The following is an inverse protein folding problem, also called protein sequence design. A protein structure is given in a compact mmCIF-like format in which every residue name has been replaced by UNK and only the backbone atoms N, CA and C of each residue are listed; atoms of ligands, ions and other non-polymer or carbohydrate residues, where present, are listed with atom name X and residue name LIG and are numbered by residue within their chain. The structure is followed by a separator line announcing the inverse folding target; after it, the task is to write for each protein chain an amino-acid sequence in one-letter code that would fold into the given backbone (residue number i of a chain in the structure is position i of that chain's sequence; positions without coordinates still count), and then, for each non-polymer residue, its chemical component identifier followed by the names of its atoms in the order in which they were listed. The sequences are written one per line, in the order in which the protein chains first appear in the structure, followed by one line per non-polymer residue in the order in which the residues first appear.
data_IF_657760438753
#
_entry.id   IF_657760438753
#
_cell.length_a   1.000
_cell.length_b   1.000
_cell.length_c   1.000
_cell.angle_alpha   90.00
_cell.angle_beta   90.00
_cell.angle_gamma   90.00
#
_symmetry.space_group_name_H-M   'P 1'
#
loop_
_entity.id
_entity.type
_entity.pdbx_description
1 polymer ?
#
# COMPACT_ATOMS: atom_id res chain seq x y z
N UNK A 1 12.53 -8.92 -18.21
CA UNK A 1 11.62 -7.85 -18.07
C UNK A 1 11.74 -6.56 -16.82
N UNK A 2 12.33 -5.62 -17.48
CA UNK A 2 12.67 -4.73 -16.74
C UNK A 2 11.70 -3.45 -16.37
N UNK A 3 10.37 -3.21 -17.26
CA UNK A 3 9.67 -2.22 -17.25
C UNK A 3 8.70 -2.59 -15.87
N UNK A 4 8.16 -3.65 -15.07
CA UNK A 4 7.77 -3.57 -13.68
C UNK A 4 8.55 -3.10 -12.81
N UNK A 5 9.81 -3.64 -12.77
CA UNK A 5 10.64 -2.77 -11.67
C UNK A 5 10.90 -1.32 -11.44
N UNK A 6 10.82 -0.37 -12.09
CA UNK A 6 11.28 0.96 -12.14
C UNK A 6 9.78 1.59 -12.12
N UNK A 7 8.47 1.14 -12.17
CA UNK A 7 7.36 1.86 -12.13
C UNK A 7 6.78 1.97 -10.57
N UNK A 8 7.23 1.13 -10.04
CA UNK A 8 6.82 0.91 -8.60
C UNK A 8 7.77 2.31 -7.65
N UNK A 9 8.85 2.16 -7.49
CA UNK A 9 9.50 3.47 -6.81
C UNK A 9 9.23 4.48 -7.29
N UNK A 10 8.95 4.84 -8.42
CA UNK A 10 8.48 5.89 -9.03
C UNK A 10 6.90 6.16 -8.57
N UNK A 11 6.13 5.54 -8.24
CA UNK A 11 4.67 5.78 -8.11
C UNK A 11 4.40 5.80 -6.44
N UNK A 12 5.90 5.24 -5.95
CA UNK A 12 6.42 5.48 -3.91
C UNK A 12 6.74 6.71 -3.68
N UNK A 13 7.65 7.02 -5.16
CA UNK A 13 8.23 8.11 -4.54
C UNK A 13 6.91 9.55 -4.40
N UNK A 14 6.02 9.18 -5.33
CA UNK A 14 4.88 10.01 -5.38
C UNK A 14 4.00 10.41 -4.33
N UNK A 15 3.74 9.14 -3.44
CA UNK A 15 3.60 8.96 -1.97
C UNK A 15 3.83 10.23 -1.16
N UNK A 16 5.54 10.68 -1.57
CA UNK A 16 5.74 11.45 -0.48
C UNK A 16 5.34 13.15 -1.19
N UNK A 17 4.63 13.26 -1.96
CA UNK A 17 4.35 14.67 -2.59
C UNK A 17 3.99 15.38 -1.52
N UNK A 18 4.23 17.13 -1.82
CA UNK A 18 3.42 17.94 -0.96
C UNK A 18 1.59 17.78 -0.68
N UNK A 19 1.00 17.15 -2.22
CA UNK A 19 -0.77 17.77 -2.85
C UNK A 19 -1.23 16.43 -1.97
N UNK A 20 -1.95 16.54 -0.96
CA UNK A 20 -2.64 15.38 -0.69
C UNK A 20 -3.38 14.94 -1.59
N UNK A 21 -4.06 15.30 -2.80
CA UNK A 21 -4.59 15.05 -3.76
C UNK A 21 -4.02 14.02 -4.51
N UNK A 22 -2.35 14.53 -5.06
CA UNK A 22 -1.92 13.53 -5.58
C UNK A 22 -1.65 12.10 -4.59
N UNK A 23 -1.26 12.45 -3.52
CA UNK A 23 -0.97 11.30 -2.52
C UNK A 23 -2.35 10.25 -2.54
N UNK A 24 -3.58 11.09 -2.58
CA UNK A 24 -4.66 9.96 -2.14
C UNK A 24 -4.40 9.12 -3.72
N UNK A 25 -4.69 9.94 -4.53
CA UNK A 25 -4.62 9.07 -6.43
C UNK A 25 -3.73 8.14 -6.17
N UNK A 26 -2.27 8.06 -5.93
CA UNK A 26 -1.24 7.54 -6.09
C UNK A 26 -1.59 6.09 -4.96
N UNK A 27 -2.34 6.43 -3.74
CA UNK A 27 -2.53 5.47 -2.69
C UNK A 27 -3.68 4.79 -3.54
N UNK A 28 -4.54 5.42 -4.19
CA UNK A 28 -5.65 4.36 -4.93
C UNK A 28 -5.58 3.71 -6.27
N UNK A 29 -4.33 4.11 -6.78
CA UNK A 29 -3.78 3.78 -7.81
C UNK A 29 -2.83 2.32 -7.37
N UNK A 30 -2.46 2.09 -6.29
CA UNK A 30 -1.16 1.10 -5.73
C UNK A 30 -2.58 0.63 -5.31
N UNK A 31 -3.83 0.68 -4.71
CA UNK A 31 -4.73 -0.11 -4.21
C UNK A 31 -5.23 -0.98 -5.07
N UNK A 32 -5.54 -0.38 -6.63
CA UNK A 32 -6.12 -1.18 -7.61
C UNK A 32 -5.44 -1.58 -7.89
N UNK A 33 -3.89 -1.69 -8.19
CA UNK A 33 -3.05 -2.26 -8.81
C UNK A 33 -2.68 -3.58 -8.17
N UNK A 34 -2.73 -3.70 -6.77
CA UNK A 34 -2.78 -4.78 -5.74
C UNK A 34 -3.78 -5.47 -5.82
N UNK A 35 -5.30 -5.22 -5.89
CA UNK A 35 -6.30 -5.97 -6.07
C UNK A 35 -6.32 -6.64 -7.36
N UNK A 36 -5.75 -6.45 -8.84
CA UNK A 36 -5.80 -6.60 -9.94
C UNK A 36 -5.18 -8.67 -9.64
N UNK A 37 -4.39 -8.87 -9.33
CA UNK A 37 -3.48 -9.96 -8.74
C UNK A 37 -2.53 -10.01 -8.05
N UNK A 38 -2.50 -11.61 -7.57
CA UNK A 38 -1.52 -11.24 -5.55
C UNK A 38 0.35 -11.01 -6.39
N UNK A 39 0.30 -11.36 -7.50
CA UNK A 39 1.62 -11.31 -8.20
C UNK A 39 2.42 -10.10 -8.27
N UNK A 40 1.63 -8.91 -9.05
CA UNK A 40 1.33 -7.44 -8.68
C UNK A 40 1.33 -7.02 -6.81
N UNK A 41 0.70 -7.87 -5.96
CA UNK A 41 0.72 -7.44 -4.55
C UNK A 41 2.37 -7.62 -4.08
N UNK A 42 2.76 -8.85 -3.96
CA UNK A 42 4.40 -9.09 -3.99
C UNK A 42 4.90 -8.14 -4.73
N UNK A 43 4.92 -7.98 -6.27
CA UNK A 43 5.96 -7.02 -6.60
C UNK A 43 6.23 -5.52 -5.27
N UNK A 44 4.69 -5.10 -5.82
CA UNK A 44 5.03 -3.59 -4.60
C UNK A 44 5.24 -3.99 -3.38
N UNK A 45 5.35 -5.06 -2.56
CA UNK A 45 5.89 -5.29 -1.21
C UNK A 45 7.10 -5.62 -1.33
N UNK A 46 7.88 -6.00 -2.63
CA UNK A 46 9.63 -6.40 -2.59
C UNK A 46 10.07 -5.11 -2.89
N UNK A 47 9.30 -3.78 -3.95
CA UNK A 47 9.63 -2.61 -3.92
C UNK A 47 9.71 -1.83 -2.44
N UNK A 48 9.23 -2.58 -1.25
CA UNK A 48 9.22 -1.29 -0.75
C UNK A 48 7.88 -0.77 -0.48
N UNK A 49 6.76 -1.19 -0.95
CA UNK A 49 5.58 -0.51 -0.91
C UNK A 49 4.70 -0.60 0.42
N UNK A 50 5.19 -2.06 1.22
CA UNK A 50 4.23 -1.45 2.25
C UNK A 50 4.75 -0.27 3.32
N UNK A 51 6.32 0.12 3.61
CA UNK A 51 6.79 1.03 4.24
C UNK A 51 6.30 2.10 3.61
N UNK A 52 6.20 2.78 2.81
CA UNK A 52 5.74 4.01 1.98
C UNK A 52 4.24 3.90 1.64
N UNK A 53 3.31 2.73 2.05
CA UNK A 53 2.18 3.30 2.49
C UNK A 53 1.82 3.51 3.77
N UNK A 54 2.31 2.89 4.88
CA UNK A 54 2.50 3.14 5.94
C UNK A 54 2.81 4.48 6.25
N UNK A 55 4.03 4.98 5.79
CA UNK A 55 4.41 6.06 6.23
C UNK A 55 3.24 7.50 5.44
N UNK A 56 2.78 6.80 4.44
CA UNK A 56 1.58 7.85 3.79
C UNK A 56 0.36 7.68 5.16
N UNK A 57 -0.18 6.98 5.06
CA UNK A 57 -1.34 6.95 6.47
C UNK A 57 -0.57 7.11 7.68
N UNK A 58 0.49 7.28 8.04
CA UNK A 58 0.73 8.22 8.99
C UNK A 58 1.21 9.43 9.13
N UNK A 59 1.49 10.31 7.79
CA UNK A 59 1.22 11.41 7.57
C UNK A 59 0.03 12.02 6.92
N UNK A 60 -0.91 11.09 6.50
CA UNK A 60 -2.20 11.81 6.35
C UNK A 60 -3.68 11.18 7.18
N UNK A 61 -4.34 12.58 7.62
CA UNK A 61 -5.21 12.52 7.71
C UNK A 61 -7.05 12.43 7.17
N UNK A 62 -7.59 11.68 7.84
CA UNK A 62 -8.68 11.69 7.61
C UNK A 62 -9.12 10.58 6.59
N UNK A 63 -9.78 10.57 5.44
CA UNK A 63 -10.45 9.21 4.52
C UNK A 63 -9.39 8.79 3.70
N UNK A 64 -8.37 9.82 3.37
CA UNK A 64 -7.12 9.32 2.90
C UNK A 64 -6.11 8.43 2.60
N UNK A 65 -5.86 8.28 3.81
CA UNK A 65 -5.62 6.96 4.37
C UNK A 65 -6.47 5.50 4.15
N UNK A 66 -7.55 5.45 3.96
CA UNK A 66 -8.71 4.51 3.34
C UNK A 66 -7.97 3.52 2.58
N UNK A 67 -7.80 4.23 1.21
CA UNK A 67 -6.91 2.99 0.15
C UNK A 67 -5.89 2.58 0.81
N UNK A 68 -5.00 3.29 1.47
CA UNK A 68 -3.27 2.63 1.71
C UNK A 68 -3.47 1.70 2.57
N UNK A 69 -4.62 1.40 3.57
CA UNK A 69 -5.26 0.71 4.65
C UNK A 69 -5.94 -0.68 3.83
N UNK A 70 -6.45 0.26 2.95
CA UNK A 70 -7.04 -1.29 1.74
C UNK A 70 -5.84 -1.97 1.19
N UNK A 71 -5.53 -1.14 0.80
CA UNK A 71 -3.87 -2.25 -0.71
C UNK A 71 -3.49 -2.85 0.77
N UNK A 72 -2.76 -2.58 2.15
CA UNK A 72 -2.17 -3.53 3.03
C UNK A 72 -2.85 -5.07 2.96
N UNK A 73 -4.44 -4.96 3.28
CA UNK A 73 -5.39 -5.79 3.18
C UNK A 73 -4.67 -6.67 1.99
N UNK A 74 -5.15 -6.35 0.82
CA UNK A 74 -4.80 -6.87 -0.32
C UNK A 74 -3.37 -7.81 -0.28
N UNK A 75 -2.20 -6.77 -0.50
CA UNK A 75 -1.11 -7.21 -0.04
C UNK A 75 -0.93 -8.60 0.55
N UNK A 76 -1.40 -8.24 2.22
CA UNK A 76 -1.55 -9.58 3.33
C UNK A 76 -2.45 -10.47 3.13
N UNK A 77 -3.62 -10.36 2.21
CA UNK A 77 -4.02 -11.87 2.19
C UNK A 77 -3.33 -12.73 1.49
N UNK A 78 -2.48 -12.87 1.12
CA UNK A 78 -1.84 -14.15 0.65
C UNK A 78 -1.09 -14.92 1.82
N UNK A 79 -0.25 -13.56 2.71
CA UNK A 79 0.36 -14.07 4.53
C UNK A 79 -0.56 -14.55 5.40
N UNK A 80 -1.71 -14.81 5.12
CA UNK A 80 -2.79 -15.07 5.90
C UNK A 80 -2.79 -17.18 6.49
N UNK A 81 -1.84 -17.43 5.53
CA UNK A 81 -1.12 -19.55 6.01
C UNK A 81 0.02 -19.05 7.23
N UNK A 82 0.14 -18.39 7.93
CA UNK A 82 1.37 -18.33 9.04
C UNK A 82 0.61 -17.91 9.91
N UNK A 83 0.53 -16.77 10.63
CA UNK A 83 0.62 -15.44 11.60
C UNK A 83 -0.65 -15.14 12.31
N UNK A 84 -1.06 -15.32 12.65
CA UNK A 84 -2.36 -14.09 13.89
C UNK A 84 -2.66 -13.17 14.18
N UNK A 85 -0.68 -12.70 14.66
CA UNK A 85 -0.35 -11.39 14.94
C UNK A 85 -0.81 -10.09 14.43
N UNK A 86 -1.18 -10.39 12.86
CA UNK A 86 -1.35 -9.08 12.20
C UNK A 86 -2.74 -8.89 12.13
N UNK A 87 -3.62 -9.79 12.81
CA UNK A 87 -5.20 -9.06 12.89
C UNK A 87 -4.77 -7.70 14.10
N UNK A 88 -4.23 -7.91 14.89
CA UNK A 88 -3.93 -6.78 15.85
C UNK A 88 -3.13 -5.59 15.04
N UNK A 89 -2.31 -5.74 14.18
CA UNK A 89 -2.50 -4.61 13.73
C UNK A 89 -2.87 -4.01 12.38
N UNK A 90 -4.43 -4.89 11.98
CA UNK A 90 -5.83 -4.44 11.41
C UNK A 90 -6.27 -3.11 12.38
N UNK A 91 -6.60 -3.81 13.45
CA UNK A 91 -7.10 -3.79 14.62
C UNK A 91 -6.43 -2.37 15.18
N UNK A 92 -5.46 -2.11 15.08
CA UNK A 92 -4.75 -1.07 16.20
C UNK A 92 -4.80 0.60 14.58
N UNK A 93 -5.41 0.14 13.44
CA UNK A 93 -5.26 1.27 12.53
C UNK A 93 -6.85 1.33 12.20
N UNK A 94 -7.43 0.29 12.48
CA UNK A 94 -8.94 0.34 12.13
C UNK A 94 -9.83 1.08 13.20
N UNK A 95 -9.00 1.31 14.78
CA UNK A 95 -9.58 1.89 15.65
C UNK A 95 -9.43 3.21 15.91
#
# INVERSE_FOLDING_TARGET
MVVEAEIFPAVLACLKDEDEYVKKNVATLIREIAKHTPELAQLITNAGGVGAVVDYINDSKGNVRLPGIMMLGYVDRPLRKHSPCLLLFLREWLC
#
